data_IF_984372281089
#
_entry.id   IF_984372281089
#
_cell.length_a   1.000
_cell.length_b   1.000
_cell.length_c   1.000
_cell.angle_alpha   90.00
_cell.angle_beta   90.00
_cell.angle_gamma   90.00
#
_symmetry.space_group_name_H-M   'P 1'
#
loop_
_entity.id
_entity.type
_entity.pdbx_description
1 polymer ?
#
# COMPACT_ATOMS: atom_id res chain seq x y z
N UNK A 1 -2.17 11.52 11.26
CA UNK A 1 -3.55 11.49 10.70
C UNK A 1 -3.03 9.93 9.73
N UNK A 2 -4.40 8.68 10.17
CA UNK A 2 -3.90 7.51 9.92
C UNK A 2 -3.67 7.61 8.20
N UNK A 3 -2.79 7.29 7.54
CA UNK A 3 -2.71 6.78 5.77
C UNK A 3 -3.58 6.05 5.82
N UNK A 4 -3.23 4.69 6.61
CA UNK A 4 -3.39 2.93 6.25
C UNK A 4 -4.71 2.88 5.92
N UNK A 5 -5.82 3.54 5.98
CA UNK A 5 -7.08 3.27 5.42
C UNK A 5 -7.33 3.87 3.75
N UNK A 6 -6.51 4.87 4.00
CA UNK A 6 -5.94 5.01 2.50
C UNK A 6 -5.15 4.54 0.91
N UNK A 7 -3.90 3.85 2.14
CA UNK A 7 -2.81 2.97 1.67
C UNK A 7 -3.80 1.25 1.21
N UNK A 8 -4.79 1.19 2.21
CA UNK A 8 -5.19 -0.43 1.80
C UNK A 8 -6.59 0.25 0.82
N UNK A 9 -7.24 0.99 1.05
CA UNK A 9 -8.07 1.44 -0.13
C UNK A 9 -7.57 1.40 -1.41
N UNK A 10 -6.36 1.85 -2.22
CA UNK A 10 -5.72 2.53 -3.15
C UNK A 10 -5.05 0.76 -3.60
N UNK A 11 -4.66 -0.13 -2.77
CA UNK A 11 -4.37 -1.13 -3.04
C UNK A 11 -5.50 -1.99 -3.87
N UNK A 12 -6.19 -1.97 -2.45
CA UNK A 12 -8.18 -2.82 -3.27
C UNK A 12 -8.56 -2.37 -4.38
N UNK A 13 -8.96 -1.34 -4.84
CA UNK A 13 -9.02 -0.13 -5.72
C UNK A 13 -8.14 -0.74 -7.18
N UNK A 14 -7.10 -0.59 -7.08
CA UNK A 14 -5.87 -1.22 -7.72
C UNK A 14 -6.49 -3.02 -8.19
N UNK A 15 -6.35 -3.49 -7.33
CA UNK A 15 -6.99 -5.31 -7.03
C UNK A 15 -7.89 -5.69 -8.10
N UNK A 16 -9.51 -4.55 -7.72
CA UNK A 16 -10.78 -4.55 -8.37
C UNK A 16 -10.26 -4.27 -9.76
N UNK A 17 -9.68 -2.95 -10.25
CA UNK A 17 -9.34 -3.21 -11.38
C UNK A 17 -8.71 -4.23 -12.30
N UNK A 18 -8.02 -5.68 -11.80
CA UNK A 18 -7.54 -6.29 -12.64
C UNK A 18 -5.63 -6.09 -12.35
N UNK A 19 -5.29 -5.07 -11.84
CA UNK A 19 -4.00 -4.56 -11.74
C UNK A 19 -3.15 -6.01 -11.08
N UNK A 20 -2.06 -6.08 -11.58
CA UNK A 20 -1.23 -6.93 -10.54
C UNK A 20 -0.94 -6.84 -9.85
N UNK A 21 -0.70 -7.57 -8.41
CA UNK A 21 -0.69 -7.02 -6.95
C UNK A 21 1.31 -5.95 -7.04
N UNK A 22 1.88 -6.13 -8.16
CA UNK A 22 3.33 -5.59 -7.91
C UNK A 22 2.50 -4.03 -8.08
N UNK A 23 1.64 -3.64 -8.82
CA UNK A 23 1.00 -1.93 -9.06
C UNK A 23 0.13 -1.39 -8.66
N UNK A 24 -0.30 -2.98 -7.94
CA UNK A 24 -1.68 -2.50 -6.88
C UNK A 24 -0.72 -2.08 -5.35
N UNK A 25 0.54 -2.70 -5.16
CA UNK A 25 1.47 -2.39 -4.52
C UNK A 25 2.34 -0.73 -4.45
N UNK A 26 2.53 -0.82 -5.98
CA UNK A 26 3.28 0.46 -6.21
C UNK A 26 2.27 1.56 -5.64
N UNK A 27 1.05 1.48 -6.00
CA UNK A 27 0.03 2.75 -6.03
C UNK A 27 -0.28 2.93 -4.24
N UNK A 28 -0.49 1.83 -3.59
CA UNK A 28 -0.68 1.77 -2.02
C UNK A 28 1.01 2.28 -1.46
N UNK A 29 2.02 2.49 -1.99
CA UNK A 29 3.16 2.64 -1.55
C UNK A 29 3.66 4.10 -1.79
N UNK A 30 3.21 4.87 -2.91
CA UNK A 30 2.79 6.12 -3.39
C UNK A 30 2.04 7.40 -2.71
N UNK A 31 0.89 6.41 -2.16
CA UNK A 31 -0.39 7.06 -1.04
C UNK A 31 1.18 7.24 0.32
N UNK A 32 1.62 6.12 0.74
CA UNK A 32 2.36 6.14 2.38
C UNK A 32 3.09 6.97 1.97
N UNK A 33 4.02 7.52 0.74
CA UNK A 33 5.11 8.27 0.90
C UNK A 33 4.54 9.54 0.70
N UNK A 34 3.46 9.75 0.58
CA UNK A 34 3.07 11.13 -0.03
C UNK A 34 2.87 11.67 1.74
N UNK A 35 2.27 11.09 2.62
CA UNK A 35 2.40 11.59 3.80
C UNK A 35 3.44 11.52 4.99
N UNK A 36 4.23 10.05 4.27
CA UNK A 36 5.43 10.21 5.20
C UNK A 36 6.47 10.04 4.21
N UNK A 37 7.41 10.84 3.71
CA UNK A 37 8.27 10.94 2.62
C UNK A 37 9.75 11.22 3.50
N UNK A 38 10.13 11.27 5.33
CA UNK A 38 10.55 11.29 5.77
C UNK A 38 11.28 9.60 6.28
N UNK A 39 9.88 8.40 5.67
CA UNK A 39 10.52 6.93 5.92
C UNK A 39 11.47 6.73 3.98
N UNK A 40 12.05 5.91 5.37
CA UNK A 40 13.11 5.17 3.70
C UNK A 40 11.90 4.20 2.76
N UNK A 41 12.39 4.21 1.64
CA UNK A 41 11.73 3.20 0.72
C UNK A 41 11.21 1.61 1.51
N UNK A 42 12.67 1.43 1.69
CA UNK A 42 12.40 -0.16 2.34
C UNK A 42 11.22 -0.12 3.18
N UNK A 43 11.41 0.57 4.27
CA UNK A 43 10.75 0.60 5.65
C UNK A 43 9.47 0.60 4.99
N UNK A 44 8.57 1.97 4.20
CA UNK A 44 7.60 2.35 3.64
C UNK A 44 6.74 1.09 2.85
N UNK A 45 8.16 0.16 1.86
CA UNK A 45 7.34 -1.36 1.15
C UNK A 45 7.25 -2.29 2.64
N UNK A 46 8.26 -2.22 3.50
CA UNK A 46 7.33 -3.39 4.61
C UNK A 46 6.32 -3.30 5.39
N UNK A 47 6.12 -2.15 5.25
CA UNK A 47 5.05 -1.28 6.11
C UNK A 47 3.42 -1.27 5.55
N UNK A 48 3.90 -0.76 4.15
CA UNK A 48 2.02 -0.90 2.89
C UNK A 48 2.02 -2.76 2.84
N UNK A 49 3.28 -3.38 2.96
CA UNK A 49 3.03 -4.81 2.61
C UNK A 49 2.18 -5.46 3.56
N UNK A 50 2.57 -5.34 4.70
CA UNK A 50 2.07 -5.49 5.67
C UNK A 50 0.37 -5.26 6.14
N UNK A 51 0.26 -4.37 5.45
CA UNK A 51 -1.38 -4.08 5.32
C UNK A 51 -1.90 -4.58 4.29
N UNK A 52 -1.35 -4.77 3.20
CA UNK A 52 -1.89 -5.00 1.97
C UNK A 52 -2.37 -6.67 1.98
N UNK A 53 -0.79 -7.13 1.75
CA UNK A 53 -0.78 -9.03 1.67
C UNK A 53 -1.17 -9.48 2.57
N UNK A 54 -0.55 -9.31 4.02
CA UNK A 54 -1.18 -9.44 5.34
C UNK A 54 -2.62 -9.73 5.76
N UNK A 55 -3.47 -9.08 4.50
CA UNK A 55 -4.78 -9.33 4.78
C UNK A 55 -5.94 -10.11 3.88
N UNK A 56 -5.49 -11.04 3.11
CA UNK A 56 -5.50 -11.75 1.94
C UNK A 56 -5.66 -13.25 2.37
N UNK A 57 -5.35 -13.44 4.12
CA UNK A 57 -4.64 -14.62 4.29
C UNK A 57 -6.07 -15.29 5.43
N UNK A 58 -7.17 -14.74 5.28
CA UNK A 58 -8.52 -15.12 6.09
C UNK A 58 -9.86 -15.03 5.47
#
# INVERSE_FOLDING_TARGET
>A
MCCRPAVERAFTEMKASGAPDRHALEAALIIHRFHHPEVPLDEALTEVSRWTVGRLVH
#
